data_IF_877980224914
#
_entry.id   IF_877980224914
#
_cell.length_a   1.000
_cell.length_b   1.000
_cell.length_c   1.000
_cell.angle_alpha   90.00
_cell.angle_beta   90.00
_cell.angle_gamma   90.00
#
_symmetry.space_group_name_H-M   'P 1'
#
loop_
_entity.id
_entity.type
_entity.pdbx_description
1 polymer ?
#
# COMPACT_ATOMS: atom_id res chain seq x y z
N UNK A 1 -4.42 6.53 -16.08
CA UNK A 1 -3.34 6.55 -16.12
C UNK A 1 -2.35 6.31 -15.15
N UNK A 2 -1.30 6.53 -14.69
CA UNK A 2 -0.06 6.31 -14.54
C UNK A 2 -0.13 5.26 -12.86
N UNK A 3 -1.08 5.10 -12.73
CA UNK A 3 -0.89 4.63 -11.22
C UNK A 3 -0.38 3.03 -11.04
N UNK A 4 -0.64 2.83 -12.13
CA UNK A 4 -0.12 1.58 -12.08
C UNK A 4 1.06 1.00 -12.51
N UNK A 5 1.85 2.01 -12.90
CA UNK A 5 3.51 2.25 -13.18
C UNK A 5 4.04 1.46 -12.34
N UNK A 6 5.25 1.15 -12.29
CA UNK A 6 6.13 0.90 -11.07
C UNK A 6 7.09 1.91 -10.47
N UNK A 7 6.87 3.24 -11.32
CA UNK A 7 6.95 4.48 -10.65
C UNK A 7 5.99 4.81 -10.00
N UNK A 8 5.08 4.72 -10.05
CA UNK A 8 3.68 5.21 -9.70
C UNK A 8 3.46 4.15 -7.98
N UNK A 9 3.66 2.51 -8.38
CA UNK A 9 4.01 1.94 -6.90
C UNK A 9 5.22 2.23 -5.71
N UNK A 10 6.01 2.40 -6.67
CA UNK A 10 7.30 2.96 -5.64
C UNK A 10 6.75 4.20 -4.76
N UNK A 11 6.09 4.92 -5.68
CA UNK A 11 6.33 6.27 -5.00
C UNK A 11 4.89 5.88 -3.83
N UNK A 12 4.01 5.77 -3.73
CA UNK A 12 2.90 5.05 -2.66
C UNK A 12 3.60 3.93 -2.00
N UNK A 13 4.60 2.89 -2.40
CA UNK A 13 4.99 2.53 -1.00
C UNK A 13 6.19 2.98 -0.26
N UNK A 14 6.96 4.24 -0.49
CA UNK A 14 7.42 5.32 -0.12
C UNK A 14 6.22 5.81 0.68
N UNK A 15 5.42 6.41 0.45
CA UNK A 15 4.24 7.33 1.04
C UNK A 15 3.94 6.42 2.45
N UNK A 16 3.35 5.15 2.12
CA UNK A 16 3.17 3.74 3.29
C UNK A 16 4.37 3.75 4.22
N UNK A 17 5.61 4.18 4.01
CA UNK A 17 6.67 3.32 4.95
C UNK A 17 6.30 4.72 5.71
N UNK A 18 6.35 6.19 5.12
CA UNK A 18 6.14 7.05 5.66
C UNK A 18 5.52 7.18 7.14
N UNK A 19 3.87 7.09 6.23
CA UNK A 19 2.79 6.73 7.17
C UNK A 19 3.01 6.02 8.46
N UNK A 20 3.56 5.01 8.29
CA UNK A 20 3.19 3.64 9.10
C UNK A 20 4.60 3.70 10.28
N UNK A 21 5.35 4.45 9.98
CA UNK A 21 6.55 5.14 10.74
C UNK A 21 7.97 4.03 10.77
N UNK A 22 7.88 3.33 9.66
CA UNK A 22 9.31 2.77 9.28
C UNK A 22 10.29 3.39 8.74
N UNK A 23 11.29 2.88 8.81
CA UNK A 23 12.54 3.78 8.32
C UNK A 23 12.63 3.49 6.94
N UNK A 24 12.62 2.46 6.36
CA UNK A 24 12.52 1.80 5.17
C UNK A 24 11.62 0.93 4.51
N UNK A 25 11.42 0.45 3.17
CA UNK A 25 10.87 -0.63 2.88
C UNK A 25 11.41 -2.00 3.29
N UNK A 26 12.30 -1.85 3.62
CA UNK A 26 13.14 -3.19 4.34
C UNK A 26 12.87 -3.67 5.59
N UNK A 27 12.44 -2.88 6.34
CA UNK A 27 11.39 -2.44 7.44
C UNK A 27 10.52 -3.08 7.60
N UNK A 28 9.79 -2.37 6.59
CA UNK A 28 8.02 -2.69 6.47
C UNK A 28 7.90 -4.26 5.85
N UNK A 29 8.32 -4.75 5.23
CA UNK A 29 8.02 -5.94 4.77
C UNK A 29 8.00 -6.68 5.16
N UNK A 30 8.87 -7.48 6.15
CA UNK A 30 9.31 -8.45 7.05
C UNK A 30 7.90 -8.23 8.26
N UNK A 31 7.88 -7.06 8.35
CA UNK A 31 7.03 -7.14 9.52
C UNK A 31 5.16 -7.65 9.16
N UNK A 32 5.06 -6.93 7.79
CA UNK A 32 3.85 -7.18 7.29
C UNK A 32 3.76 -8.40 6.75
N UNK A 33 4.94 -9.17 6.46
CA UNK A 33 4.76 -10.77 5.95
C UNK A 33 4.00 -11.05 7.28
N UNK A 34 4.62 -10.99 8.72
CA UNK A 34 4.46 -11.98 9.30
C UNK A 34 3.47 -11.53 10.28
N UNK A 35 2.39 -10.48 9.72
CA UNK A 35 0.94 -10.28 10.45
C UNK A 35 0.20 -11.20 9.33
N UNK A 36 -0.84 -10.94 10.07
CA UNK A 36 -2.27 -11.50 8.89
C UNK A 36 -2.64 -10.51 7.98
N UNK A 37 -2.24 -9.38 9.10
CA UNK A 37 -2.78 -7.90 8.05
C UNK A 37 -1.48 -7.22 8.15
N UNK A 38 -2.12 -6.60 6.88
CA UNK A 38 -0.73 -5.88 6.41
C UNK A 38 -1.27 -4.28 5.80
N UNK A 39 -0.28 -3.19 5.92
CA UNK A 39 -0.80 -1.69 5.55
C UNK A 39 -1.03 -1.75 4.30
N UNK A 40 -1.92 -0.79 3.81
CA UNK A 40 -2.61 -0.85 2.51
C UNK A 40 -2.80 0.33 2.30
N UNK A 41 -2.48 1.39 1.12
CA UNK A 41 -2.50 2.39 1.04
C UNK A 41 -3.03 3.04 -0.64
N UNK A 42 -4.10 4.18 -0.91
CA UNK A 42 -5.31 4.00 -1.60
C UNK A 42 -4.28 4.67 -3.59
N UNK A 43 -4.59 3.96 -3.68
CA UNK A 43 -3.59 3.82 -5.72
C UNK A 43 -3.42 5.74 -6.36
N UNK A 44 -4.75 6.28 -6.13
CA UNK A 44 -4.91 7.72 -6.51
C UNK A 44 -4.26 8.21 -6.32
N UNK A 45 -4.01 9.06 -7.08
CA UNK A 45 -3.23 10.22 -7.23
C UNK A 45 -3.32 11.23 -6.65
N UNK A 46 -2.66 11.76 -5.68
CA UNK A 46 -2.28 12.86 -4.30
C UNK A 46 -3.63 11.94 -2.78
N UNK A 47 -3.92 10.73 -3.30
CA UNK A 47 -4.75 10.20 -1.61
C UNK A 47 -3.57 9.22 -0.73
N UNK A 48 -3.60 10.36 0.88
CA UNK A 48 -2.86 8.90 1.37
C UNK A 48 -3.91 8.24 2.30
N UNK A 49 -4.59 7.88 1.93
CA UNK A 49 -5.69 6.69 2.59
C UNK A 49 -4.99 5.20 2.73
N UNK A 50 -4.58 5.19 3.93
CA UNK A 50 -4.13 3.94 4.59
C UNK A 50 -4.69 3.26 5.60
N UNK A 51 -5.34 1.98 5.26
CA UNK A 51 -5.99 1.09 6.26
C UNK A 51 -5.27 -0.64 6.14
N UNK A 52 -5.44 -1.27 7.10
CA UNK A 52 -4.92 -2.52 7.57
C UNK A 52 -6.15 -3.61 6.71
N UNK A 53 -5.14 -4.18 5.18
CA UNK A 53 -5.99 -5.02 4.48
C UNK A 53 -5.38 -6.52 4.92
N UNK A 54 -5.95 -7.75 3.54
CA UNK A 54 -5.04 -8.39 3.83
C UNK A 54 -4.25 -8.41 2.85
N UNK A 55 -2.80 -9.46 2.96
CA UNK A 55 -2.06 -9.26 2.66
C UNK A 55 -2.58 -9.55 1.38
N UNK A 56 -2.73 -10.10 0.45
CA UNK A 56 -3.62 -10.27 -1.11
C UNK A 56 -3.92 -9.08 -1.62
N UNK A 57 -4.71 -8.02 -0.47
CA UNK A 57 -5.89 -7.04 -1.37
C UNK A 57 -5.39 -6.58 -2.23
N UNK A 58 -6.22 -6.02 -3.70
CA UNK A 58 -5.29 -4.99 -4.53
C UNK A 58 -6.46 -4.09 -4.93
N UNK A 59 -7.95 -4.59 -4.31
CA UNK A 59 -8.80 -3.66 -4.38
C UNK A 59 -9.77 -3.28 -3.56
N UNK A 60 -9.15 -2.93 -1.97
CA UNK A 60 -9.60 -2.11 -0.67
C UNK A 60 -10.19 -1.34 -1.28
N UNK A 61 -11.37 -0.96 -0.45
CA UNK A 61 -11.91 0.36 -0.20
C UNK A 61 -11.73 1.38 0.07
N UNK A 62 -11.54 2.45 -0.67
CA UNK A 62 -10.64 3.65 0.07
C UNK A 62 -12.32 4.62 0.44
N UNK A 63 -12.43 5.02 1.55
CA UNK A 63 -13.30 6.12 2.37
C UNK A 63 -13.27 7.35 1.99
N UNK A 64 -11.80 7.77 1.58
CA UNK A 64 -11.75 8.95 0.87
C UNK A 64 -12.03 9.30 -0.56
N UNK A 65 -12.12 8.50 -1.54
CA UNK A 65 -11.98 8.61 -2.85
C UNK A 65 -13.41 7.76 -3.17
N UNK A 66 -14.14 7.01 -2.15
CA UNK A 66 -15.56 5.95 -2.33
C UNK A 66 -14.68 5.39 -3.70
N UNK A 67 -13.88 4.53 -3.52
CA UNK A 67 -13.33 3.35 -5.05
C UNK A 67 -12.59 2.52 -4.17
N UNK A 68 -12.66 1.22 -5.48
CA UNK A 68 -11.89 -0.10 -4.65
C UNK A 68 -10.32 0.52 -5.30
N UNK A 69 -9.54 1.08 -4.63
CA UNK A 69 -8.03 1.44 -5.29
C UNK A 69 -7.29 1.44 -3.95
N UNK A 70 -7.58 0.64 -2.96
CA UNK A 70 -6.25 0.80 -1.63
C UNK A 70 -5.68 -0.72 -2.04
N UNK A 71 -4.13 -0.53 -2.01
CA UNK A 71 -3.32 -2.40 -2.38
C UNK A 71 -2.48 -2.10 -0.82
N UNK A 72 -2.22 -3.82 -0.94
CA UNK A 72 -1.91 -3.54 0.22
C UNK A 72 0.01 -3.84 -0.22
N UNK A 73 0.60 -3.00 0.86
CA UNK A 73 2.25 -2.87 0.80
C UNK A 73 3.05 -4.32 -0.21
N UNK A 74 2.46 -5.51 0.23
CA UNK A 74 3.03 -6.92 -0.47
C UNK A 74 2.61 -7.07 -2.13
N UNK A 75 1.53 -6.63 -2.28
CA UNK A 75 1.20 -6.06 -3.52
C UNK A 75 1.97 -5.61 -4.52
N UNK A 76 1.93 -4.17 -3.64
CA UNK A 76 2.48 -3.00 -4.14
C UNK A 76 3.86 -3.60 -4.58
N UNK A 77 4.97 -4.03 -3.72
CA UNK A 77 6.04 -4.73 -3.73
C UNK A 77 6.34 -5.57 -4.68
N UNK A 78 5.18 -6.58 -5.26
CA UNK A 78 5.04 -7.40 -6.03
C UNK A 78 6.04 -8.82 -5.57
N UNK A 79 5.47 -9.00 -4.11
CA UNK A 79 6.29 -9.97 -3.49
C UNK A 79 4.55 -11.02 -3.94
N UNK A 80 3.88 -10.49 -4.28
CA UNK A 80 2.30 -11.72 -3.93
C UNK A 80 1.59 -10.71 -5.36
#
# INVERSE_FOLDING_TARGET
MANSSAAGRQAKLDRLVEIEGYDSLDDLLPAAVADSVCPAICMNDGCDYTAEMEPDQDRGWCEACDTNTVASALVLAGII
#
